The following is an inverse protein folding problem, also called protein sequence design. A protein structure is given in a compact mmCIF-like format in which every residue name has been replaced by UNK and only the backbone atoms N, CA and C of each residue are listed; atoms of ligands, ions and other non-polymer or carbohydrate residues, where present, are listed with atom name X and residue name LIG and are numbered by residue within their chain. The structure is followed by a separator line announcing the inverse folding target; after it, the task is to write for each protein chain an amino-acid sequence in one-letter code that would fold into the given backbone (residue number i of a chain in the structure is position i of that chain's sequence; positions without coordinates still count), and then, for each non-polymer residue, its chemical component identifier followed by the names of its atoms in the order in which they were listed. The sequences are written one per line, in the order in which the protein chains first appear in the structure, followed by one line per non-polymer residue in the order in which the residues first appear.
data_IF_258780835722
#
_entry.id   IF_258780835722
#
_cell.length_a   1.000
_cell.length_b   1.000
_cell.length_c   1.000
_cell.angle_alpha   90.00
_cell.angle_beta   90.00
_cell.angle_gamma   90.00
#
_symmetry.space_group_name_H-M   'P 1'
#
loop_
_entity.id
_entity.type
_entity.pdbx_description
1 polymer ?
#
# COMPACT_ATOMS: atom_id res chain seq x y z
N UNK A 1 -0.38 10.99 -4.99
CA UNK A 1 -1.31 11.83 -4.33
C UNK A 1 -0.64 13.45 -5.21
N UNK A 2 0.87 13.85 -4.47
CA UNK A 2 1.04 15.32 -5.07
C UNK A 2 1.24 15.55 -6.58
N UNK A 3 1.90 14.47 -7.49
CA UNK A 3 1.46 14.88 -8.85
C UNK A 3 0.09 14.62 -9.32
N UNK A 4 -1.40 13.92 -8.49
CA UNK A 4 -2.32 13.91 -9.02
C UNK A 4 -3.02 15.31 -9.38
N UNK A 5 -2.33 15.76 -7.88
CA UNK A 5 -3.28 17.21 -7.38
C UNK A 5 -2.46 18.50 -7.85
N UNK A 6 -1.10 18.34 -8.74
CA UNK A 6 -0.09 19.30 -8.96
C UNK A 6 -0.69 20.30 -10.22
N UNK A 7 -1.92 19.66 -11.18
CA UNK A 7 -2.49 20.20 -12.41
C UNK A 7 -3.60 21.23 -11.84
N UNK A 8 -4.03 20.16 -10.52
CA UNK A 8 -5.93 21.35 -9.98
C UNK A 8 -4.81 22.34 -9.15
N UNK A 9 -4.20 22.50 -8.35
CA UNK A 9 -3.28 22.94 -7.79
C UNK A 9 -2.75 24.35 -8.43
N UNK A 10 -2.21 24.47 -9.91
CA UNK A 10 -1.82 25.13 -10.63
C UNK A 10 -2.82 25.99 -11.62
N UNK A 11 -4.43 25.11 -11.54
CA UNK A 11 -5.50 26.07 -11.85
C UNK A 11 -5.93 26.28 -10.97
N UNK A 12 -5.85 26.38 -9.72
CA UNK A 12 -6.84 26.77 -8.48
C UNK A 12 -6.19 27.14 -7.95
N UNK A 13 -5.50 28.93 -8.40
CA UNK A 13 -4.44 29.49 -7.13
C UNK A 13 -5.23 29.70 -6.15
N UNK A 14 -6.37 29.81 -5.71
CA UNK A 14 -7.13 30.94 -4.53
C UNK A 14 -7.35 29.32 -3.38
N UNK A 15 -6.95 28.10 -4.06
CA UNK A 15 -7.66 27.41 -3.15
C UNK A 15 -6.11 26.86 -1.89
N UNK A 16 -6.07 26.96 -1.20
CA UNK A 16 -5.14 26.13 0.14
C UNK A 16 -5.46 24.97 0.03
N UNK A 17 -4.91 23.63 -0.32
CA UNK A 17 -5.16 22.20 -0.12
C UNK A 17 -3.96 22.09 1.42
N UNK A 18 -4.86 20.80 2.27
CA UNK A 18 -3.92 20.37 3.12
C UNK A 18 -4.54 19.14 2.75
N UNK A 19 -3.03 18.38 2.90
CA UNK A 19 -2.59 16.75 2.40
C UNK A 19 -2.37 16.05 4.03
N UNK A 20 -3.10 15.30 4.72
CA UNK A 20 -2.14 14.32 6.00
C UNK A 20 -1.70 13.16 5.26
N UNK A 21 -0.61 12.43 5.07
CA UNK A 21 -0.37 11.14 4.92
C UNK A 21 -0.18 10.49 6.02
N UNK A 22 -0.58 9.53 6.27
CA UNK A 22 -0.79 8.25 7.63
C UNK A 22 -1.51 7.50 6.99
N UNK A 23 -1.59 6.19 8.06
CA UNK A 23 -2.33 4.68 7.85
C UNK A 23 -3.58 4.79 7.98
N UNK A 24 -4.20 3.88 7.53
CA UNK A 24 -5.41 3.16 7.13
C UNK A 24 -6.31 3.94 8.54
N UNK A 25 -5.75 3.38 9.77
CA UNK A 25 -6.89 3.30 11.28
C UNK A 25 -7.03 5.06 11.34
N UNK A 26 -5.79 6.25 11.46
CA UNK A 26 -6.15 7.48 11.36
C UNK A 26 -6.92 8.30 10.23
N UNK A 27 -6.74 7.38 9.11
CA UNK A 27 -7.56 8.09 7.86
C UNK A 27 -9.06 7.66 8.24
N UNK A 28 -9.40 6.55 8.86
CA UNK A 28 -11.12 5.94 9.41
C UNK A 28 -11.67 6.48 9.93
N UNK A 29 -11.37 7.00 11.12
CA UNK A 29 -11.12 7.54 12.14
C UNK A 29 -11.44 9.49 12.14
N UNK A 30 -10.56 9.70 11.55
CA UNK A 30 -10.50 11.31 11.32
C UNK A 30 -12.05 11.60 9.73
N UNK A 31 -12.37 10.58 9.29
CA UNK A 31 -13.40 10.48 8.41
C UNK A 31 -14.74 10.21 9.81
N UNK A 32 -14.64 9.51 10.64
CA UNK A 32 -15.76 9.10 11.52
C UNK A 32 -16.06 10.12 12.31
N UNK A 33 -15.07 10.77 12.77
CA UNK A 33 -15.29 12.10 13.33
C UNK A 33 -15.33 13.84 12.79
N UNK A 34 -15.58 13.43 10.97
CA UNK A 34 -15.54 14.56 10.30
C UNK A 34 -14.51 15.15 10.55
N UNK A 35 -13.08 15.13 10.28
CA UNK A 35 -12.14 16.32 10.50
C UNK A 35 -11.54 16.50 9.20
N UNK A 36 -11.91 15.89 8.29
CA UNK A 36 -11.34 15.59 6.96
C UNK A 36 -12.75 15.92 5.27
N UNK A 37 -12.38 16.70 4.60
CA UNK A 37 -13.59 16.59 3.79
C UNK A 37 -13.55 15.51 2.88
N UNK A 38 -12.47 14.93 2.29
CA UNK A 38 -12.01 13.85 1.50
C UNK A 38 -10.86 13.08 2.13
N UNK A 39 -11.24 11.87 2.45
CA UNK A 39 -10.32 10.63 2.42
C UNK A 39 -10.12 9.96 1.29
N UNK A 40 -8.94 9.68 0.69
CA UNK A 40 -8.18 8.06 -0.20
C UNK A 40 -7.91 6.71 0.81
N UNK A 41 -8.93 5.69 0.73
CA UNK A 41 -8.89 4.59 1.07
C UNK A 41 -8.63 3.33 0.27
N UNK A 42 -7.68 2.51 0.77
CA UNK A 42 -7.84 1.89 -0.10
C UNK A 42 -8.91 0.18 0.31
N UNK A 43 -9.16 0.54 1.47
CA UNK A 43 -10.49 -0.52 2.07
C UNK A 43 -11.51 0.51 2.88
N UNK A 44 -13.00 0.24 2.71
CA UNK A 44 -13.64 1.19 2.54
C UNK A 44 -14.65 0.15 3.98
N UNK A 45 -14.78 1.99 5.14
CA UNK A 45 -15.52 1.12 6.24
C UNK A 45 -16.96 -0.06 6.07
N UNK A 46 -17.23 -1.13 7.32
CA UNK A 46 -18.85 -1.27 6.41
C UNK A 46 -19.43 -0.97 7.64
N UNK A 47 -19.80 0.34 8.22
CA UNK A 47 -20.10 0.84 9.08
C UNK A 47 -20.56 2.35 8.70
N UNK A 48 -20.71 2.83 7.64
CA UNK A 48 -20.75 4.36 7.69
C UNK A 48 -21.00 4.44 6.60
N UNK A 49 -22.46 5.31 5.72
CA UNK A 49 -22.97 5.50 4.27
C UNK A 49 -21.58 6.98 4.19
N UNK A 50 -20.79 6.47 3.02
CA UNK A 50 -20.05 7.60 2.24
C UNK A 50 -20.64 7.05 0.73
N UNK A 51 -20.17 8.51 0.13
CA UNK A 51 -20.31 8.56 -1.51
C UNK A 51 -18.83 8.43 -1.63
N UNK A 52 -18.39 7.11 -3.03
CA UNK A 52 -17.01 7.05 -3.29
C UNK A 52 -17.33 7.30 -4.39
N UNK A 53 -16.11 7.58 -4.72
CA UNK A 53 -15.36 7.12 -6.31
C UNK A 53 -14.40 6.46 -6.40
N UNK A 54 -14.38 5.31 -7.27
CA UNK A 54 -12.95 4.61 -7.66
C UNK A 54 -11.98 5.15 -8.67
N UNK A 55 -10.53 5.16 -7.90
CA UNK A 55 -9.77 6.17 -8.71
C UNK A 55 -8.94 5.62 -9.48
N UNK A 56 -8.43 4.48 -8.85
CA UNK A 56 -7.50 3.43 -9.40
C UNK A 56 -7.49 2.37 -8.72
N UNK A 57 -6.46 1.22 -9.59
CA UNK A 57 -6.04 0.15 -8.98
C UNK A 57 -4.99 -0.17 -8.23
N UNK A 58 -4.73 -0.51 -7.19
CA UNK A 58 -3.09 -0.19 -6.27
C UNK A 58 -2.96 -2.12 -7.17
N UNK A 59 -2.37 -1.84 -7.81
CA UNK A 59 -1.70 -3.59 -8.05
C UNK A 59 -0.36 -3.87 -7.35
N UNK A 60 0.06 -4.56 -6.28
CA UNK A 60 0.77 -4.95 -6.13
C UNK A 60 2.04 -5.90 -6.49
N UNK A 61 3.45 -5.22 -6.90
CA UNK A 61 4.52 -6.04 -7.49
C UNK A 61 5.80 -6.21 -6.40
N UNK A 62 5.82 -7.07 -6.80
CA UNK A 62 7.51 -7.48 -6.33
C UNK A 62 8.97 -6.52 -6.86
N UNK A 63 9.35 -6.16 -5.93
CA UNK A 63 10.35 -5.20 -6.64
C UNK A 63 11.81 -6.18 -5.99
N UNK A 64 12.55 -5.56 -6.41
CA UNK A 64 14.45 -6.40 -6.23
C UNK A 64 15.10 -4.86 -6.04
N UNK A 65 16.18 -4.90 -5.25
CA UNK A 65 17.44 -3.73 -5.90
C UNK A 65 17.96 -4.28 -7.22
N UNK A 66 18.80 -2.56 -7.35
CA UNK A 66 19.93 -2.89 -9.09
C UNK A 66 20.29 -3.94 -9.85
N UNK A 67 20.97 -4.93 -8.31
CA UNK A 67 21.54 -5.92 -8.46
C UNK A 67 20.96 -7.55 -8.91
N UNK A 68 19.58 -6.41 -9.02
CA UNK A 68 18.55 -7.78 -9.03
C UNK A 68 18.07 -9.18 -8.64
N UNK A 69 17.05 -9.59 -8.96
CA UNK A 69 17.45 -11.13 -9.13
C UNK A 69 18.37 -11.82 -10.02
N UNK A 70 19.11 -12.79 -9.25
CA UNK A 70 20.45 -12.89 -10.59
C UNK A 70 19.20 -13.34 -11.98
N UNK A 71 19.40 -13.41 -12.75
CA UNK A 71 18.25 -13.59 -14.03
C UNK A 71 18.58 -14.31 -14.63
N UNK A 72 18.96 -15.65 -13.76
CA UNK A 72 18.93 -17.24 -14.30
C UNK A 72 17.50 -18.19 -13.42
N UNK A 73 16.33 -17.13 -14.07
CA UNK A 73 15.35 -18.52 -13.89
C UNK A 73 14.55 -19.08 -12.80
N UNK A 74 14.88 -18.41 -12.06
CA UNK A 74 13.65 -18.82 -10.63
C UNK A 74 12.48 -18.60 -11.03
N UNK A 75 11.94 -19.59 -10.81
CA UNK A 75 10.40 -19.94 -10.35
C UNK A 75 10.01 -19.13 -9.62
N UNK A 76 8.69 -18.65 -9.65
CA UNK A 76 7.97 -17.50 -8.12
C UNK A 76 8.30 -18.40 -7.24
N UNK A 77 8.00 -19.55 -7.05
CA UNK A 77 8.01 -20.42 -6.14
C UNK A 77 9.26 -20.66 -5.51
N UNK A 78 10.77 -20.51 -6.34
CA UNK A 78 11.93 -20.44 -5.39
C UNK A 78 12.62 -18.88 -5.46
N UNK A 79 11.98 -18.25 -5.78
CA UNK A 79 12.07 -16.67 -5.56
C UNK A 79 11.60 -16.56 -3.54
N UNK A 80 10.59 -16.67 -3.74
CA UNK A 80 9.93 -16.78 -2.28
C UNK A 80 10.56 -17.69 -1.10
N UNK A 81 10.83 -18.52 -1.66
CA UNK A 81 11.57 -19.68 -0.65
C UNK A 81 12.97 -19.77 -0.34
N UNK A 82 14.16 -18.84 -1.42
CA UNK A 82 15.00 -18.96 -1.44
C UNK A 82 15.80 -17.29 -0.90
N UNK A 83 14.82 -16.59 -1.76
CA UNK A 83 15.39 -14.78 -0.77
C UNK A 83 15.13 -14.55 0.21
N UNK A 84 15.62 -13.63 0.74
CA UNK A 84 15.69 -12.89 1.71
C UNK A 84 14.15 -11.97 1.41
N UNK A 85 13.08 -12.56 1.79
CA UNK A 85 12.47 -10.99 1.74
C UNK A 85 11.92 -10.30 2.90
N UNK A 86 11.75 -9.16 2.82
CA UNK A 86 11.24 -7.84 3.28
C UNK A 86 9.84 -7.40 3.51
N UNK A 87 9.52 -7.60 4.95
CA UNK A 87 8.10 -7.45 5.42
C UNK A 87 7.92 -6.02 5.48
N UNK A 88 6.59 -5.69 5.23
CA UNK A 88 6.21 -4.67 5.97
C UNK A 88 5.63 -4.71 7.34
N UNK A 89 5.54 -4.06 8.52
CA UNK A 89 4.74 -3.42 9.41
C UNK A 89 3.51 -4.67 9.73
N UNK A 90 3.47 -4.77 10.96
CA UNK A 90 1.83 -5.23 11.25
C UNK A 90 0.70 -4.17 10.90
N UNK A 91 -0.32 -4.78 10.70
CA UNK A 91 -1.61 -3.97 10.50
C UNK A 91 -1.33 -3.17 8.91
N UNK A 92 -0.64 -3.60 8.43
CA UNK A 92 -0.31 -3.43 7.12
C UNK A 92 -1.20 -4.29 5.95
N UNK A 93 -1.86 -3.36 4.59
CA UNK A 93 -2.83 -4.60 3.75
C UNK A 93 -1.82 -4.99 2.99
N UNK A 94 -0.63 -4.22 2.53
CA UNK A 94 0.41 -4.77 1.55
C UNK A 94 0.95 -6.38 2.16
N UNK A 95 1.08 -5.91 3.20
CA UNK A 95 1.56 -7.22 4.02
C UNK A 95 0.97 -8.75 4.61
N UNK A 96 -0.41 -8.27 4.37
CA UNK A 96 -1.64 -9.51 4.54
C UNK A 96 -1.72 -9.97 3.19
N UNK A 97 -1.82 -8.98 2.26
CA UNK A 97 -1.98 -9.51 0.65
C UNK A 97 -0.69 -10.27 0.35
N UNK A 98 0.43 -10.01 1.00
CA UNK A 98 1.69 -10.63 0.47
C UNK A 98 2.00 -12.19 1.57
N UNK A 99 1.20 -12.19 2.45
CA UNK A 99 1.25 -13.20 3.05
C UNK A 99 0.31 -14.22 2.92
N UNK A 100 -0.96 -13.50 2.34
CA UNK A 100 -2.13 -14.60 1.75
C UNK A 100 -1.24 -15.11 0.59
N UNK A 101 -0.96 -14.19 -0.35
CA UNK A 101 -0.29 -14.96 -1.31
C UNK A 101 0.53 -16.15 -1.23
N UNK A 102 1.51 -15.48 -0.47
CA UNK A 102 2.65 -17.00 -0.11
C UNK A 102 1.79 -18.04 0.23
N UNK A 103 0.45 -18.07 1.68
CA UNK A 103 -0.15 -19.06 1.52
C UNK A 103 -1.10 -19.50 0.69
N UNK A 104 -1.61 -19.18 0.10
CA UNK A 104 -2.29 -19.54 -0.94
C UNK A 104 -1.45 -20.66 -2.09
N UNK A 105 0.05 -19.69 -2.54
CA UNK A 105 1.05 -20.63 -3.36
C UNK A 105 1.51 -22.02 -2.65
N UNK A 106 1.47 -22.39 -1.57
CA UNK A 106 1.88 -22.96 -0.60
C UNK A 106 3.56 -23.20 -0.58
N UNK A 107 4.10 -21.91 -0.86
CA UNK A 107 5.34 -21.16 -0.74
C UNK A 107 6.28 -21.35 0.61
N UNK A 108 7.08 -21.96 0.92
CA UNK A 108 8.07 -22.44 2.13
C UNK A 108 9.37 -21.20 2.09
N UNK A 109 8.40 -20.29 2.99
CA UNK A 109 9.41 -18.57 3.06
C UNK A 109 10.26 -19.08 4.35
N UNK A 110 11.38 -19.16 4.32
CA UNK A 110 12.40 -19.50 5.47
C UNK A 110 13.00 -18.16 5.63
N UNK A 111 13.14 -17.07 5.55
CA UNK A 111 14.09 -16.06 5.46
C UNK A 111 12.87 -14.43 5.91
N UNK A 112 12.35 -14.21 6.72
CA UNK A 112 11.79 -13.07 6.91
C UNK A 112 12.37 -12.02 7.65
N UNK A 113 12.68 -10.67 6.67
CA UNK A 113 13.24 -9.80 7.59
C UNK A 113 11.95 -8.74 7.42
N UNK A 114 12.41 -8.11 9.06
CA UNK A 114 11.64 -6.84 9.03
C UNK A 114 12.25 -5.28 8.15
N UNK A 115 11.53 -5.03 7.91
CA UNK A 115 11.90 -3.46 7.66
C UNK A 115 11.67 -2.19 8.53
N UNK A 116 12.61 -1.43 8.86
CA UNK A 116 12.42 -0.70 9.62
C UNK A 116 12.52 0.69 8.43
N UNK A 117 11.11 1.25 8.23
CA UNK A 117 11.10 2.48 7.61
C UNK A 117 10.95 3.26 8.85
N UNK A 118 12.00 3.87 9.39
CA UNK A 118 11.72 5.48 10.06
C UNK A 118 11.06 6.52 9.24
#
# INVERSE_FOLDING_TARGET
MPYMLSNFIGQNKGVDLIIDVTNKVQVIESLELNKVDFAMVSVVPKKLNFERVELMQNKLYLIAGKRGLNKANLSEKKLFEQLPLIYREMGSATRVAMEQFIIKNKFDVRKKNRAYFL
#
